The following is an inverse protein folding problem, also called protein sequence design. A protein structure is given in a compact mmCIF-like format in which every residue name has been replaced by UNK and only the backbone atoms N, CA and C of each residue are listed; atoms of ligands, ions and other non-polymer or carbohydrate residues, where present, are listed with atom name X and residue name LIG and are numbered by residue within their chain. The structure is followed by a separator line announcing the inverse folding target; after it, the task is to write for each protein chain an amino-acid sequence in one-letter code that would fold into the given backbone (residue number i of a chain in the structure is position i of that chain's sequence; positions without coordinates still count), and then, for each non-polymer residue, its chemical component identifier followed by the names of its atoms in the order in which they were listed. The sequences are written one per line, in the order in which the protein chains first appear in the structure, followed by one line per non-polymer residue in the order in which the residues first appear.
data_IF_547772769131
#
_entry.id   IF_547772769131
#
_cell.length_a   1.000
_cell.length_b   1.000
_cell.length_c   1.000
_cell.angle_alpha   90.00
_cell.angle_beta   90.00
_cell.angle_gamma   90.00
#
_symmetry.space_group_name_H-M   'P 1'
#
loop_
_entity.id
_entity.type
_entity.pdbx_description
1 polymer ?
#
# COMPACT_ATOMS: atom_id res chain seq x y z
N UNK A 1 -20.53 9.14 19.67
CA UNK A 1 -18.94 9.04 19.95
C UNK A 1 -18.21 8.53 18.52
N UNK A 2 -17.53 9.62 17.52
CA UNK A 2 -16.78 9.53 17.08
C UNK A 2 -16.05 8.27 17.07
N UNK A 3 -15.89 7.18 16.10
CA UNK A 3 -14.77 6.53 16.41
C UNK A 3 -13.16 6.81 15.76
N UNK A 4 -12.59 6.68 17.02
CA UNK A 4 -10.77 7.35 16.45
C UNK A 4 -10.34 6.52 14.97
N UNK A 5 -10.11 7.41 14.61
CA UNK A 5 -9.72 7.25 12.93
C UNK A 5 -9.03 6.30 13.27
N UNK A 6 -8.53 4.98 12.72
CA UNK A 6 -7.34 4.50 12.88
C UNK A 6 -5.88 4.66 12.06
N UNK A 7 -5.47 5.89 12.78
CA UNK A 7 -3.78 6.46 12.05
C UNK A 7 -3.03 5.20 12.43
N UNK A 8 -2.83 4.15 11.36
CA UNK A 8 -1.71 3.10 11.19
C UNK A 8 -2.07 1.56 10.53
N UNK A 9 -3.35 1.77 10.22
CA UNK A 9 -3.75 0.09 10.08
C UNK A 9 -3.45 -0.02 8.20
N UNK A 10 -2.89 0.99 7.63
CA UNK A 10 -2.36 0.45 6.40
C UNK A 10 -1.43 -0.29 6.10
N UNK A 11 -0.28 -0.52 7.00
CA UNK A 11 0.72 -2.05 6.91
C UNK A 11 0.01 -3.07 7.37
N UNK A 12 -0.74 -3.29 8.65
CA UNK A 12 -0.92 -4.72 8.62
C UNK A 12 -2.23 -4.89 7.78
N UNK A 13 -3.00 -3.72 7.11
CA UNK A 13 -4.65 -4.09 6.18
C UNK A 13 -3.69 -4.72 4.68
N UNK A 14 -3.13 -3.86 3.98
CA UNK A 14 -2.10 -4.04 3.28
C UNK A 14 -1.16 -5.57 3.16
N UNK A 15 -0.68 -5.63 4.00
CA UNK A 15 0.18 -7.19 4.56
C UNK A 15 -0.76 -7.86 4.19
N UNK A 16 -1.80 -8.21 5.35
CA UNK A 16 -3.01 -9.22 5.52
C UNK A 16 -3.55 -9.25 4.17
N UNK A 17 -4.10 -8.23 2.93
CA UNK A 17 -4.59 -8.16 1.83
C UNK A 17 -3.67 -9.08 0.94
N UNK A 18 -2.16 -8.59 0.81
CA UNK A 18 -1.36 -9.74 -0.02
C UNK A 18 -1.52 -10.66 0.88
N UNK A 19 -1.18 -11.50 1.49
CA UNK A 19 -1.50 -12.92 2.27
C UNK A 19 -2.70 -13.64 1.77
N UNK A 20 -3.57 -12.60 1.90
CA UNK A 20 -5.12 -13.49 1.43
C UNK A 20 -5.49 -13.72 -0.02
N UNK A 21 -4.46 -12.92 -0.91
CA UNK A 21 -4.73 -12.82 -2.12
C UNK A 21 -3.90 -14.07 -2.90
N UNK A 22 -4.74 -15.14 -3.03
CA UNK A 22 -4.03 -15.89 -3.88
C UNK A 22 -4.46 -16.34 -5.32
N UNK A 23 -3.00 -16.46 -5.87
CA UNK A 23 -2.86 -16.75 -7.16
C UNK A 23 -2.30 -15.80 -8.67
N UNK A 24 -2.26 -14.38 -7.56
CA UNK A 24 -1.83 -13.10 -8.10
C UNK A 24 -0.15 -12.88 -8.30
N UNK A 25 0.94 -13.71 -8.75
CA UNK A 25 1.97 -13.38 -8.44
C UNK A 25 2.78 -12.15 -9.08
N UNK A 26 1.89 -11.28 -9.33
CA UNK A 26 2.60 -9.88 -10.16
C UNK A 26 1.80 -8.88 -9.16
N UNK A 27 1.30 -9.37 -7.62
CA UNK A 27 1.01 -8.33 -6.47
C UNK A 27 2.46 -7.66 -5.75
N UNK A 28 2.33 -6.60 -5.12
CA UNK A 28 3.44 -6.09 -4.29
C UNK A 28 2.66 -5.56 -3.19
N UNK A 29 3.27 -5.45 -1.97
CA UNK A 29 3.27 -4.82 -1.07
C UNK A 29 3.92 -3.31 -1.56
N UNK A 30 3.26 -1.87 -1.56
CA UNK A 30 3.93 -0.86 -1.54
C UNK A 30 3.75 -0.27 -0.57
N UNK A 31 5.59 0.35 -0.15
CA UNK A 31 5.17 1.43 1.29
C UNK A 31 6.10 2.47 0.53
N UNK A 32 5.35 4.01 0.98
CA UNK A 32 5.61 5.18 0.30
C UNK A 32 5.20 6.16 1.45
N UNK A 33 5.51 7.65 0.82
CA UNK A 33 5.00 8.95 1.13
C UNK A 33 4.07 9.20 0.66
N UNK A 34 2.83 9.74 1.24
CA UNK A 34 1.64 10.81 0.32
C UNK A 34 1.46 11.90 0.88
N UNK A 35 0.61 12.26 0.44
CA UNK A 35 0.58 13.82 0.91
C UNK A 35 -0.86 13.71 1.53
N UNK A 36 -1.33 13.90 2.42
CA UNK A 36 -2.77 14.75 2.99
C UNK A 36 -3.82 14.80 2.39
N UNK A 37 -5.32 14.50 1.96
CA UNK A 37 -6.34 14.92 1.65
C UNK A 37 -6.70 16.38 1.82
N UNK A 38 -7.40 16.70 1.18
CA UNK A 38 -8.29 18.25 1.46
C UNK A 38 -7.33 19.35 2.48
N UNK A 39 -7.98 19.27 3.57
CA UNK A 39 -7.44 20.20 4.34
C UNK A 39 -5.69 19.84 4.59
N UNK A 40 -5.44 18.33 4.58
CA UNK A 40 -4.17 18.04 5.00
C UNK A 40 -2.72 17.55 3.86
N UNK A 41 -3.68 18.70 2.83
CA UNK A 41 -2.34 18.59 1.37
C UNK A 41 -0.73 19.05 1.83
N UNK A 42 -0.58 19.93 2.97
CA UNK A 42 0.69 20.24 3.61
C UNK A 42 1.55 18.83 3.92
N UNK A 43 0.90 17.90 4.40
CA UNK A 43 1.24 16.71 5.52
C UNK A 43 1.66 15.66 4.77
N UNK A 44 2.84 15.10 4.59
CA UNK A 44 3.22 13.99 4.14
C UNK A 44 3.24 12.75 5.49
N UNK A 45 2.77 11.56 4.81
CA UNK A 45 2.85 10.68 5.77
C UNK A 45 3.26 9.08 5.69
N UNK A 46 3.89 8.09 5.89
CA UNK A 46 3.88 6.75 5.22
C UNK A 46 2.70 6.09 5.20
N UNK A 47 2.46 5.37 4.35
CA UNK A 47 1.04 4.40 3.47
C UNK A 47 1.68 3.74 2.95
N UNK A 48 1.05 2.76 3.12
CA UNK A 48 0.66 1.33 2.61
C UNK A 48 0.14 0.74 1.68
N UNK A 49 -0.04 0.65 0.49
CA UNK A 49 -1.21 -0.04 -0.68
C UNK A 49 -0.30 -1.16 -1.19
N UNK A 50 -1.31 -1.70 -2.34
CA UNK A 50 -1.16 -3.00 -3.00
C UNK A 50 -0.73 -2.27 -4.39
N UNK A 51 0.41 -2.41 -4.81
CA UNK A 51 0.21 -2.75 -6.71
C UNK A 51 0.08 -4.17 -7.21
N UNK A 52 -1.18 -4.03 -8.18
CA UNK A 52 -1.17 -5.51 -9.19
C UNK A 52 -1.23 -4.96 -10.53
N UNK A 53 -0.84 -5.93 -11.20
CA UNK A 53 -0.77 -6.11 -12.84
C UNK A 53 -2.09 -7.02 -13.17
N UNK A 54 -3.10 -6.33 -13.95
CA UNK A 54 -4.80 -6.59 -14.22
C UNK A 54 -4.46 -6.88 -15.90
N UNK A 55 -4.54 -7.69 -15.95
CA UNK A 55 -4.67 -8.03 -17.70
C UNK A 55 -5.98 -7.56 -18.66
N UNK A 56 -6.31 -6.71 -18.97
CA UNK A 56 -7.51 -5.76 -19.52
C UNK A 56 -7.42 -5.81 -21.28
N UNK A 57 -8.10 -7.03 -21.82
CA UNK A 57 -8.26 -6.82 -23.65
C UNK A 57 -6.85 -7.01 -23.90
N UNK A 58 -5.69 -7.44 -23.42
CA UNK A 58 -4.66 -7.69 -23.93
C UNK A 58 -3.53 -7.02 -23.41
N UNK A 59 -3.94 -5.80 -22.60
CA UNK A 59 -2.89 -5.17 -22.08
C UNK A 59 -2.71 -4.92 -20.76
N UNK A 60 -1.58 -4.97 -20.34
CA UNK A 60 -1.30 -5.12 -18.87
C UNK A 60 -1.14 -3.57 -18.33
N UNK A 61 -2.34 -3.93 -17.67
CA UNK A 61 -2.75 -2.40 -16.75
C UNK A 61 -2.26 -2.89 -15.00
N UNK A 62 -1.32 -1.18 -14.71
CA UNK A 62 -1.10 -1.67 -12.97
C UNK A 62 -2.03 -0.68 -12.45
N UNK A 63 -2.07 -1.30 -11.72
CA UNK A 63 -3.24 -1.05 -10.53
C UNK A 63 -3.15 -0.69 -9.40
N UNK A 64 -3.51 0.17 -8.29
CA UNK A 64 -3.65 0.43 -7.08
C UNK A 64 -4.68 -0.21 -5.79
N UNK A 65 -4.72 -1.49 -5.16
CA UNK A 65 -5.16 -1.07 -4.01
C UNK A 65 -4.62 -0.91 -2.80
N UNK A 66 -5.49 -0.11 -2.52
CA UNK A 66 -5.53 0.57 -0.90
C UNK A 66 -6.59 0.13 -0.07
N UNK A 67 -6.42 -0.70 1.21
CA UNK A 67 -6.92 -1.09 1.87
C UNK A 67 -7.35 -0.78 3.52
N UNK A 68 -6.62 0.75 3.21
CA UNK A 68 -6.53 1.21 4.69
C UNK A 68 -7.77 1.56 5.36
N UNK A 69 -8.79 1.87 4.31
CA UNK A 69 -10.31 2.36 5.33
C UNK A 69 -11.29 1.17 5.24
N UNK A 70 -11.41 0.05 4.56
CA UNK A 70 -11.94 -1.29 4.59
C UNK A 70 -11.02 -2.04 3.36
N UNK A 71 -10.62 -3.36 4.33
CA UNK A 71 -10.42 -4.75 3.58
C UNK A 71 -11.24 -5.06 2.53
N UNK A 72 -12.91 -4.79 2.81
CA UNK A 72 -13.41 -5.78 1.97
C UNK A 72 -14.01 -4.92 0.96
N UNK A 73 -13.98 -3.37 0.71
CA UNK A 73 -14.04 -2.98 -0.28
C UNK A 73 -12.97 -1.56 -0.44
N UNK A 74 -11.95 -1.91 -0.90
CA UNK A 74 -10.85 -1.14 -0.86
C UNK A 74 -11.26 -0.58 -2.08
N UNK A 75 -10.34 0.68 -2.07
CA UNK A 75 -10.17 1.92 -3.22
C UNK A 75 -9.54 1.27 -4.20
N UNK A 76 -9.82 0.60 -5.49
CA UNK A 76 -8.89 -0.08 -6.47
C UNK A 76 -9.01 1.84 -7.28
N UNK A 77 -7.95 1.71 -8.36
CA UNK A 77 -8.00 2.91 -9.08
C UNK A 77 -6.33 2.76 -9.99
N UNK A 78 -6.65 2.91 -11.08
CA UNK A 78 -4.95 2.95 -12.24
C UNK A 78 -3.92 3.55 -11.13
N UNK A 79 -2.86 2.73 -11.15
CA UNK A 79 -1.29 3.50 -10.48
C UNK A 79 -1.32 4.28 -10.47
N UNK A 80 -1.05 5.47 -12.02
CA UNK A 80 -0.59 6.51 -12.55
C UNK A 80 -1.47 7.73 -12.10
N UNK A 81 -3.33 7.37 -11.29
CA UNK A 81 -4.09 8.06 -11.36
C UNK A 81 -4.26 8.43 -9.58
N UNK A 82 -3.42 7.26 -9.23
CA UNK A 82 -3.28 7.01 -7.60
C UNK A 82 -1.92 8.12 -6.90
N UNK A 83 -1.23 7.83 -8.06
CA UNK A 83 -0.09 8.72 -8.00
C UNK A 83 0.00 10.00 -7.87
N UNK A 84 -0.63 10.23 -8.70
CA UNK A 84 -1.17 12.13 -9.44
C UNK A 84 -1.71 12.90 -8.31
N UNK A 85 -2.92 11.74 -7.97
CA UNK A 85 -3.76 12.53 -6.52
C UNK A 85 -3.20 12.44 -5.17
N UNK A 86 -2.67 11.46 -4.98
CA UNK A 86 -1.81 11.44 -3.86
C UNK A 86 -0.62 11.62 -3.50
N UNK A 87 -0.15 12.57 -4.59
CA UNK A 87 1.49 13.52 -5.00
C UNK A 87 2.12 12.28 -4.33
N UNK A 88 2.24 10.80 -4.93
CA UNK A 88 3.46 9.80 -4.52
C UNK A 88 4.60 10.43 -4.71
N UNK A 89 5.78 10.32 -3.96
CA UNK A 89 7.50 10.43 -4.30
C UNK A 89 7.58 8.83 -4.95
N UNK A 90 7.34 8.91 -5.97
CA UNK A 90 8.28 8.05 -7.04
C UNK A 90 9.54 6.88 -6.72
N UNK A 91 10.31 8.18 -5.80
CA UNK A 91 11.78 7.57 -5.71
C UNK A 91 12.10 7.35 -4.59
N UNK A 92 11.01 7.56 -3.46
CA UNK A 92 11.47 6.15 -2.03
C UNK A 92 10.10 5.17 -1.72
N UNK A 93 9.71 4.56 -3.09
CA UNK A 93 9.09 3.79 -3.03
C UNK A 93 9.88 2.47 -2.85
N UNK A 94 9.51 1.62 -1.79
CA UNK A 94 9.86 0.00 -1.59
C UNK A 94 8.18 -0.26 -2.10
N UNK A 95 9.03 -1.65 -2.92
CA UNK A 95 7.71 -2.41 -3.11
C UNK A 95 8.37 -4.07 -2.61
N UNK A 96 7.32 -4.78 -1.98
CA UNK A 96 7.97 -6.19 -1.47
C UNK A 96 6.78 -6.99 -2.25
N UNK A 97 7.42 -8.33 -2.93
CA UNK A 97 6.49 -9.92 -3.31
C UNK A 97 5.91 -10.19 -2.10
N UNK A 98 4.91 -11.21 -2.06
CA UNK A 98 4.50 -11.79 -1.20
C UNK A 98 5.52 -12.75 0.12
N UNK A 99 6.64 -13.29 -0.44
CA UNK A 99 7.49 -13.76 0.33
C UNK A 99 8.27 -12.92 0.85
N UNK A 100 9.22 -11.66 0.78
CA UNK A 100 9.84 -11.04 1.26
C UNK A 100 8.96 -10.19 2.03
N UNK A 101 7.84 -9.75 1.83
CA UNK A 101 6.64 -8.75 3.04
C UNK A 101 6.72 -10.14 4.54
N UNK A 102 6.21 -11.14 3.93
CA UNK A 102 6.30 -11.76 5.24
C UNK A 102 7.93 -12.39 5.87
N UNK A 103 8.53 -12.74 4.93
CA UNK A 103 10.36 -12.74 5.56
C UNK A 103 10.79 -11.59 6.74
N UNK A 104 10.17 -9.99 6.35
CA UNK A 104 10.72 -8.98 6.74
C UNK A 104 9.53 -8.71 7.62
N UNK A 105 8.00 -9.36 7.82
CA UNK A 105 7.21 -9.29 8.89
C UNK A 105 7.83 -10.09 10.04
N UNK A 106 8.07 -11.25 9.72
CA UNK A 106 8.49 -12.16 10.63
C UNK A 106 10.12 -11.55 11.41
N UNK A 107 11.35 -10.95 10.95
CA UNK A 107 12.08 -10.75 11.31
C UNK A 107 11.87 -9.73 11.97
N UNK A 108 11.09 -8.60 11.52
CA UNK A 108 11.13 -7.07 12.36
C UNK A 108 9.70 -7.14 13.65
N UNK A 109 9.24 -8.07 13.32
CA UNK A 109 8.02 -8.26 14.31
C UNK A 109 6.86 -7.12 13.79
N UNK A 110 6.87 -6.35 13.10
CA UNK A 110 5.90 -5.30 12.51
C UNK A 110 5.71 -5.99 10.80
N UNK A 111 5.03 -4.58 10.39
CA UNK A 111 4.09 -5.12 8.95
C UNK A 111 4.75 -3.85 8.44
N UNK A 112 5.55 -3.20 8.54
CA UNK A 112 6.87 -2.26 7.80
C UNK A 112 6.66 -0.89 8.27
N UNK A 113 7.02 0.43 8.36
CA UNK A 113 8.48 0.78 7.44
C UNK A 113 9.46 0.07 7.55
N UNK A 114 10.14 -1.04 7.15
CA UNK A 114 11.39 -1.67 7.51
C UNK A 114 12.50 -1.24 7.13
N UNK A 115 12.11 -0.10 6.45
CA UNK A 115 14.20 0.69 6.01
C UNK A 115 14.09 1.68 6.83
N UNK A 116 12.95 2.41 7.63
CA UNK A 116 13.26 3.55 8.64
C UNK A 116 13.76 2.79 9.96
N UNK A 117 13.67 1.85 10.61
CA UNK A 117 14.30 1.38 11.70
C UNK A 117 15.69 0.92 11.03
N UNK A 118 16.48 1.19 10.59
CA UNK A 118 17.80 1.24 10.09
C UNK A 118 18.29 2.32 11.19
N UNK A 119 19.29 2.01 12.16
CA UNK A 119 19.98 2.73 12.92
C UNK A 119 19.36 3.73 14.25
#
# INVERSE_FOLDING_TARGET
MDKPVALGNCFQNGFRYLLSSEGNEKMFLVHGMVSGQKELTEVRYHHCWIEYCEKVQGYNLWMVLDPSQDMKNPYIIPRDYYYKVAEVIETNLKRYGRIDALILSVKQLHYGNWEELGD
#
